data_IF_901053668171
#
_entry.id   IF_901053668171
#
_cell.length_a   1.000
_cell.length_b   1.000
_cell.length_c   1.000
_cell.angle_alpha   90.00
_cell.angle_beta   90.00
_cell.angle_gamma   90.00
#
_symmetry.space_group_name_H-M   'P 1'
#
loop_
_entity.id
_entity.type
_entity.pdbx_description
1 polymer ?
#
# COMPACT_ATOMS: atom_id res chain seq x y z
N UNK A 1 1.04 -1.05 9.56
CA UNK A 1 -0.57 -1.37 9.44
C UNK A 1 -0.42 0.52 9.67
N UNK A 2 0.74 0.85 10.59
CA UNK A 2 1.06 2.53 11.38
C UNK A 2 2.10 3.27 10.77
N UNK A 3 1.81 3.31 9.16
CA UNK A 3 2.78 3.97 8.31
C UNK A 3 3.32 5.43 8.50
N UNK A 4 2.04 6.25 9.54
CA UNK A 4 2.27 7.22 10.47
C UNK A 4 3.30 7.09 11.62
N UNK A 5 3.51 6.44 12.08
CA UNK A 5 4.89 6.05 12.61
C UNK A 5 6.19 5.85 12.32
N UNK A 6 6.84 5.63 11.07
CA UNK A 6 7.63 5.79 10.53
C UNK A 6 7.78 7.16 9.35
N UNK A 7 6.40 8.01 8.91
CA UNK A 7 7.03 8.82 8.27
C UNK A 7 6.62 10.27 9.12
N UNK A 8 5.97 9.86 10.39
CA UNK A 8 5.97 11.06 11.38
C UNK A 8 6.48 10.68 12.61
N UNK A 9 7.19 9.82 13.12
CA UNK A 9 7.56 9.25 14.07
C UNK A 9 8.14 10.72 15.40
N UNK A 10 8.67 10.50 16.71
CA UNK A 10 9.40 11.01 17.32
C UNK A 10 10.89 11.76 16.69
N UNK A 11 11.35 10.60 16.11
CA UNK A 11 12.76 11.20 15.37
C UNK A 11 12.68 11.68 13.95
N UNK A 12 12.57 12.82 14.00
CA UNK A 12 12.45 13.44 12.51
C UNK A 12 13.95 12.73 11.78
N UNK A 13 14.76 12.68 12.16
CA UNK A 13 15.88 11.90 10.80
C UNK A 13 15.41 10.68 10.52
N UNK A 14 15.26 9.37 11.66
CA UNK A 14 14.68 8.59 11.01
C UNK A 14 13.59 8.73 9.91
N UNK A 15 12.48 9.28 10.82
CA UNK A 15 11.12 9.94 9.63
C UNK A 15 11.63 10.03 8.08
N UNK A 16 12.16 10.76 8.22
CA UNK A 16 12.83 11.39 7.32
C UNK A 16 13.80 10.66 5.94
N UNK A 17 14.64 9.68 6.84
CA UNK A 17 15.27 8.69 6.20
C UNK A 17 14.48 8.05 5.49
N UNK A 18 13.40 7.12 6.31
CA UNK A 18 12.59 6.61 6.34
C UNK A 18 11.12 6.76 4.97
N UNK A 19 11.06 7.94 4.58
CA UNK A 19 9.76 8.35 3.59
C UNK A 19 10.96 8.58 2.67
N UNK A 20 12.41 8.86 2.51
CA UNK A 20 13.35 9.31 1.43
C UNK A 20 13.06 7.71 0.84
N UNK A 21 13.42 6.65 1.08
CA UNK A 21 13.79 5.22 1.23
C UNK A 21 12.76 4.64 0.57
N UNK A 22 11.22 4.88 1.34
CA UNK A 22 9.99 4.53 0.87
C UNK A 22 9.93 5.34 -0.83
N UNK A 23 9.60 6.32 -0.90
CA UNK A 23 10.00 7.04 -1.99
C UNK A 23 10.34 6.44 -3.05
N UNK A 24 11.57 6.26 -2.92
CA UNK A 24 12.81 5.15 -4.02
C UNK A 24 12.36 4.05 -4.32
N UNK A 25 12.12 3.52 -2.83
CA UNK A 25 11.68 1.94 -3.46
C UNK A 25 10.16 2.08 -3.93
N UNK A 26 9.27 2.66 -3.63
CA UNK A 26 7.96 2.66 -4.69
C UNK A 26 8.14 3.53 -5.93
N UNK A 27 8.71 4.20 -5.96
CA UNK A 27 9.41 4.89 -7.69
C UNK A 27 10.28 3.39 -8.66
N UNK A 28 10.97 2.88 -8.29
CA UNK A 28 12.09 2.59 -8.75
C UNK A 28 12.03 0.44 -8.53
N UNK A 29 11.08 0.35 -7.60
CA UNK A 29 11.13 -0.79 -6.79
C UNK A 29 10.04 -1.63 -8.04
N UNK A 30 9.41 -1.56 -8.82
CA UNK A 30 8.49 -1.49 -9.64
C UNK A 30 9.21 -2.11 -10.80
N UNK A 31 10.73 -1.62 -11.27
CA UNK A 31 11.29 -2.25 -12.49
C UNK A 31 12.44 -3.55 -11.98
N UNK A 32 12.44 -3.40 -10.56
CA UNK A 32 12.96 -4.81 -10.03
C UNK A 32 11.65 -6.01 -9.71
N UNK A 33 10.40 -6.00 -9.58
CA UNK A 33 9.41 -6.78 -9.41
C UNK A 33 9.05 -6.44 -8.20
N UNK A 34 9.38 -5.67 -7.56
CA UNK A 34 9.02 -5.00 -5.99
C UNK A 34 7.78 -4.72 -6.04
N UNK A 35 6.68 -5.04 -5.14
CA UNK A 35 5.66 -4.51 -5.05
C UNK A 35 5.21 -4.24 -3.23
N UNK A 36 5.27 -3.05 -3.60
CA UNK A 36 4.84 -2.22 -2.17
C UNK A 36 3.02 -1.78 -1.79
N UNK A 37 2.90 -2.75 -0.48
CA UNK A 37 1.65 -2.52 -0.05
C UNK A 37 1.72 -1.19 1.03
N UNK A 38 0.85 -0.21 1.14
CA UNK A 38 1.27 0.69 2.71
C UNK A 38 -0.29 0.45 2.74
N UNK A 39 -0.18 0.56 4.68
CA UNK A 39 -1.45 0.86 5.23
C UNK A 39 -1.67 1.98 6.20
N UNK A 40 -2.60 2.54 6.23
CA UNK A 40 -2.56 3.49 7.36
C UNK A 40 -4.31 3.63 7.78
N UNK A 41 -4.32 3.96 8.97
CA UNK A 41 -5.46 4.32 9.93
C UNK A 41 -5.93 5.85 9.93
N UNK A 42 -4.61 6.77 9.65
CA UNK A 42 -5.23 8.19 9.34
C UNK A 42 -4.22 9.06 8.30
N UNK A 43 -5.28 8.58 7.25
CA UNK A 43 -4.48 9.50 5.75
C UNK A 43 -4.95 10.91 6.26
N UNK A 44 -3.63 11.35 6.46
CA UNK A 44 -3.71 12.93 6.68
C UNK A 44 -2.66 12.96 6.05
N UNK A 45 -2.41 14.30 5.18
CA UNK A 45 -1.38 14.96 4.16
C UNK A 45 0.28 14.99 5.36
N UNK A 46 0.60 14.45 6.84
CA UNK A 46 1.24 14.62 7.31
C UNK A 46 1.76 13.30 7.48
N UNK A 47 1.07 12.48 7.41
CA UNK A 47 1.31 10.98 6.96
C UNK A 47 1.39 10.53 5.90
N UNK A 48 0.77 10.89 4.91
CA UNK A 48 1.20 10.27 3.29
C UNK A 48 1.23 11.70 2.67
N UNK A 49 2.06 12.10 2.36
CA UNK A 49 2.31 13.18 1.42
C UNK A 49 2.12 13.24 -0.04
N UNK A 50 1.55 14.15 -0.15
CA UNK A 50 0.82 14.30 -1.95
C UNK A 50 2.08 13.82 -2.76
N UNK A 51 3.24 13.70 -2.96
CA UNK A 51 4.44 13.40 -3.78
C UNK A 51 4.37 12.03 -2.91
N UNK A 52 4.43 11.14 -2.15
CA UNK A 52 4.31 9.88 -1.77
C UNK A 52 3.40 9.22 -2.60
N UNK A 53 2.34 9.46 -2.27
CA UNK A 53 0.76 8.95 -2.31
C UNK A 53 0.55 9.01 -4.32
N UNK A 54 1.30 9.78 -4.37
CA UNK A 54 0.80 9.99 -6.51
C UNK A 54 1.91 9.30 -7.00
N UNK A 55 3.24 8.86 -6.09
CA UNK A 55 3.22 7.30 -6.67
C UNK A 55 2.87 5.68 -6.52
N UNK A 56 1.84 5.68 -5.84
CA UNK A 56 1.01 4.55 -5.61
C UNK A 56 0.28 4.53 -6.69
N UNK A 57 0.43 3.51 -7.84
CA UNK A 57 -0.75 3.34 -8.83
C UNK A 57 -2.10 2.98 -8.70
N UNK A 58 -1.86 2.20 -7.46
CA UNK A 58 -3.57 1.84 -6.79
C UNK A 58 -3.89 2.41 -5.72
N UNK A 59 -4.81 2.98 -5.56
CA UNK A 59 -5.14 3.76 -3.60
C UNK A 59 -6.43 2.79 -3.75
N UNK A 60 -6.85 2.46 -2.14
CA UNK A 60 -8.26 1.93 -1.88
C UNK A 60 -8.36 2.92 -0.68
N UNK A 61 -9.25 3.70 -0.83
CA UNK A 61 -9.95 3.79 0.40
C UNK A 61 -11.44 2.93 1.08
N UNK A 62 -10.97 2.39 1.78
CA UNK A 62 -12.09 2.02 3.05
C UNK A 62 -12.74 3.06 3.28
N UNK A 63 -13.81 2.76 4.21
CA UNK A 63 -14.50 3.80 5.10
C UNK A 63 -14.07 4.97 5.68
N UNK A 64 -14.50 6.27 5.62
CA UNK A 64 -13.57 7.15 5.47
C UNK A 64 -14.11 7.94 6.90
N UNK A 65 -14.20 8.92 7.82
CA UNK A 65 -15.06 9.53 8.80
C UNK A 65 -15.33 10.44 7.92
N UNK A 66 -14.98 11.43 7.25
CA UNK A 66 -15.20 12.08 6.31
C UNK A 66 -14.71 12.59 4.54
N UNK A 67 -14.91 13.24 3.42
CA UNK A 67 -14.60 13.31 2.38
C UNK A 67 -13.42 14.09 2.27
N UNK A 68 -12.91 14.48 3.10
CA UNK A 68 -11.70 14.83 3.04
C UNK A 68 -10.13 14.17 3.23
N UNK A 69 -10.71 12.93 4.02
CA UNK A 69 -10.35 12.32 4.30
C UNK A 69 -10.29 10.48 3.45
N UNK A 70 -11.51 10.84 2.77
CA UNK A 70 -11.23 10.18 1.15
C UNK A 70 -10.96 11.13 0.07
N UNK A 71 -10.51 12.27 0.31
CA UNK A 71 -10.07 12.54 -1.12
C UNK A 71 -8.20 12.65 -0.83
N UNK A 72 -7.97 12.40 0.51
CA UNK A 72 -6.46 12.46 1.05
C UNK A 72 -6.03 11.05 0.11
N UNK A 73 -7.20 9.98 0.07
CA UNK A 73 -6.58 8.96 -0.57
C UNK A 73 -6.55 8.92 -1.48
N UNK A 74 -7.98 9.07 -1.96
CA UNK A 74 -8.49 8.72 -3.63
C UNK A 74 -7.84 9.69 -4.39
N UNK A 75 -7.50 11.36 -3.89
CA UNK A 75 -7.02 12.57 -4.70
C UNK A 75 -8.49 13.30 -5.09
N UNK A 76 -8.01 14.84 -4.44
CA UNK A 76 -8.82 15.59 -4.43
C UNK A 76 -9.74 16.34 -5.71
N UNK A 77 -10.95 16.05 -4.83
CA UNK A 77 -12.20 16.28 -6.04
C UNK A 77 -12.99 15.15 -6.20
N UNK A 78 -12.17 13.95 -5.71
CA UNK A 78 -13.32 12.49 -6.32
C UNK A 78 -14.62 12.88 -5.10
N UNK A 79 -14.91 12.90 -3.92
CA UNK A 79 -15.60 12.23 -3.16
C UNK A 79 -16.86 13.95 -3.44
N UNK A 80 -16.87 14.87 -4.00
CA UNK A 80 -17.69 16.20 -4.57
C UNK A 80 -18.27 15.08 -6.07
N UNK A 81 -17.48 14.58 -6.77
CA UNK A 81 -17.98 13.96 -7.81
C UNK A 81 -18.52 12.43 -7.58
N UNK A 82 -19.08 12.33 -6.27
CA UNK A 82 -19.65 11.26 -5.44
C UNK A 82 -18.55 9.86 -5.44
N UNK A 83 -17.59 10.01 -5.57
CA UNK A 83 -16.52 8.90 -5.21
C UNK A 83 -16.30 8.99 -3.58
N UNK A 84 -17.22 9.00 -2.80
CA UNK A 84 -16.12 9.36 -1.34
C UNK A 84 -16.79 8.02 -0.49
N UNK A 85 -15.50 7.63 0.17
CA UNK A 85 -15.33 6.56 0.77
C UNK A 85 -16.19 7.14 2.42
N UNK A 86 -16.63 8.31 2.35
CA UNK A 86 -17.46 8.31 3.82
C UNK A 86 -18.49 8.25 3.78
N UNK A 87 -19.58 8.13 2.53
CA UNK A 87 -20.45 7.61 2.47
C UNK A 87 -20.61 5.76 2.32
N UNK A 88 -19.95 4.69 2.00
CA UNK A 88 -19.72 4.13 2.89
C UNK A 88 -20.34 3.20 4.07
N UNK A 89 -21.73 2.54 3.90
CA UNK A 89 -22.14 2.49 4.83
C UNK A 89 -21.14 1.40 5.95
N UNK A 90 -21.48 1.79 7.49
CA UNK A 90 -20.84 0.80 8.16
C UNK A 90 -21.31 -0.03 8.73
N UNK A 91 -22.62 -0.74 7.96
CA UNK A 91 -22.62 -2.20 8.18
C UNK A 91 -21.98 -3.22 6.89
N UNK A 92 -21.47 -2.21 5.94
CA UNK A 92 -21.01 -2.97 5.04
C UNK A 92 -19.63 -3.53 5.18
N UNK A 93 -18.80 -4.17 5.63
CA UNK A 93 -17.63 -4.52 5.77
C UNK A 93 -16.90 -4.70 4.47
N UNK A 94 -15.67 -4.11 4.02
CA UNK A 94 -14.95 -4.50 3.38
C UNK A 94 -14.86 -3.92 2.34
N UNK A 95 -16.33 -2.92 2.16
CA UNK A 95 -16.30 -2.41 1.26
C UNK A 95 -15.61 -0.87 1.23
N UNK A 96 -15.10 -0.32 -0.19
CA UNK A 96 -14.74 0.56 -0.61
C UNK A 96 -14.48 1.39 -1.98
N UNK A 97 -13.59 2.36 -2.29
CA UNK A 97 -13.63 2.87 -3.35
C UNK A 97 -12.13 2.72 -3.94
N UNK A 98 -11.43 1.93 -5.06
CA UNK A 98 -10.38 1.69 -5.69
C UNK A 98 -10.09 2.80 -6.70
N UNK A 99 -9.13 3.47 -6.58
CA UNK A 99 -8.60 4.45 -7.65
C UNK A 99 -7.64 3.63 -8.46
N UNK A 100 -7.33 3.27 -9.96
CA UNK A 100 -6.29 2.77 -11.00
C UNK A 100 -5.77 3.92 -11.08
N UNK A 101 -4.60 3.89 -11.65
CA UNK A 101 -3.71 4.69 -11.88
C UNK A 101 -4.25 5.29 -13.36
N UNK A 102 -4.78 6.67 -13.70
CA UNK A 102 -5.40 7.09 -15.12
C UNK A 102 -7.21 6.49 -15.19
N UNK A 103 -7.16 5.78 -14.13
CA UNK A 103 -8.97 5.43 -13.93
C UNK A 103 -9.56 6.17 -13.31
N UNK A 104 -10.94 6.40 -13.04
CA UNK A 104 -12.10 6.21 -12.19
C UNK A 104 -11.83 5.41 -10.87
N UNK A 105 -12.59 6.10 -9.65
CA UNK A 105 -12.84 4.77 -8.64
C UNK A 105 -13.90 4.32 -9.00
N UNK A 106 -13.95 3.12 -8.43
CA UNK A 106 -14.75 2.00 -8.70
C UNK A 106 -14.65 1.29 -7.14
N UNK A 107 -16.12 1.18 -6.89
CA UNK A 107 -16.59 0.81 -5.61
C UNK A 107 -16.84 -0.96 -5.62
N UNK A 108 -16.05 -1.00 -4.75
CA UNK A 108 -15.78 -2.95 -4.84
C UNK A 108 -15.65 -3.43 -3.31
N UNK A 109 -16.18 -4.43 -3.13
CA UNK A 109 -15.74 -5.26 -1.57
C UNK A 109 -14.98 -6.42 -1.60
N UNK A 110 -14.32 -6.39 -0.84
CA UNK A 110 -12.74 -7.18 -0.16
C UNK A 110 -14.01 -8.71 -0.13
N UNK A 111 -12.93 -9.72 -0.55
CA UNK A 111 -12.99 -10.94 -0.46
C UNK A 111 -13.32 -10.89 1.72
N UNK A 112 -13.88 -11.62 1.91
CA UNK A 112 -14.03 -11.76 3.73
C UNK A 112 -13.31 -13.26 3.57
N UNK A 113 -12.11 -13.34 4.48
CA UNK A 113 -11.41 -14.73 4.89
C UNK A 113 -11.29 -14.56 6.48
N UNK A 114 -11.59 -15.73 6.77
CA UNK A 114 -11.74 -16.46 7.91
C UNK A 114 -10.42 -16.91 8.57
N UNK A 115 -10.05 -17.40 10.11
CA UNK A 115 -8.65 -17.07 10.22
C UNK A 115 -7.99 -18.96 9.59
N UNK A 116 -9.25 -20.01 8.89
CA UNK A 116 -8.65 -21.24 8.13
C UNK A 116 -8.43 -20.58 6.87
N UNK A 117 -8.78 -19.44 6.40
CA UNK A 117 -8.39 -19.05 4.48
C UNK A 117 -7.13 -18.57 4.87
N UNK A 118 -7.04 -17.73 6.28
CA UNK A 118 -5.48 -17.00 6.32
C UNK A 118 -4.50 -17.86 6.92
N UNK A 119 -4.71 -19.00 7.28
CA UNK A 119 -3.59 -20.41 7.59
C UNK A 119 -3.06 -20.93 6.47
N UNK A 120 -4.90 -21.18 5.03
CA UNK A 120 -4.18 -21.86 4.10
C UNK A 120 -3.53 -21.10 3.07
N UNK A 121 -3.63 -19.60 3.04
CA UNK A 121 -2.69 -18.77 2.43
C UNK A 121 -1.43 -18.39 2.53
N UNK A 122 -1.15 -18.63 3.77
CA UNK A 122 0.06 -18.37 4.83
C UNK A 122 1.02 -19.97 3.97
N UNK A 123 0.75 -21.12 4.60
CA UNK A 123 0.70 -21.88 4.04
C UNK A 123 1.61 -22.02 2.28
N UNK A 124 0.39 -21.50 1.90
CA UNK A 124 0.72 -21.47 -0.25
C UNK A 124 1.62 -20.08 0.03
N UNK A 125 1.57 -19.49 0.67
CA UNK A 125 2.97 -18.67 0.43
C UNK A 125 4.02 -19.22 1.08
N UNK A 126 4.30 -19.72 1.94
CA UNK A 126 5.88 -20.60 2.14
C UNK A 126 5.75 -21.86 1.37
N UNK A 127 5.22 -22.33 0.72
CA UNK A 127 5.66 -23.59 -0.02
C UNK A 127 6.42 -22.33 -1.48
N UNK A 128 5.34 -21.21 -1.99
CA UNK A 128 5.50 -20.60 -2.67
C UNK A 128 7.47 -19.99 -3.02
N UNK A 129 7.48 -19.70 -1.48
CA UNK A 129 8.81 -19.03 -1.10
C UNK A 129 9.72 -20.15 -0.91
N UNK A 130 9.28 -21.75 -0.85
CA UNK A 130 10.29 -22.49 -0.69
C UNK A 130 10.81 -22.84 -2.07
N UNK A 131 9.86 -22.95 -3.63
CA UNK A 131 10.20 -23.32 -5.09
C UNK A 131 11.37 -21.66 -4.86
N UNK A 132 10.94 -20.87 -4.78
CA UNK A 132 11.80 -19.51 -5.63
C UNK A 132 13.34 -19.75 -4.97
N UNK A 133 13.62 -19.86 -3.53
CA UNK A 133 14.39 -20.43 -3.00
C UNK A 133 15.21 -21.43 -3.43
N UNK A 134 14.95 -22.65 -4.02
CA UNK A 134 15.66 -24.10 -4.63
C UNK A 134 15.97 -23.22 -6.27
N UNK A 135 15.61 -22.62 -6.51
CA UNK A 135 15.65 -22.11 -8.37
C UNK A 135 16.19 -20.45 -8.06
N UNK A 136 17.13 -20.08 -7.11
CA UNK A 136 17.73 -19.19 -6.78
C UNK A 136 19.04 -19.87 -7.75
N UNK A 137 19.37 -19.50 -8.54
CA UNK A 137 20.98 -19.83 -9.30
C UNK A 137 21.98 -19.22 -7.46
N UNK A 138 23.11 -19.78 -7.31
CA UNK A 138 23.95 -19.41 -6.99
C UNK A 138 24.96 -18.72 -7.27
N UNK A 139 25.07 -17.11 -7.36
CA UNK A 139 26.19 -16.21 -7.30
C UNK A 139 27.30 -16.48 -6.92
N UNK A 140 28.13 -16.87 -7.94
CA UNK A 140 29.71 -17.00 -7.29
C UNK A 140 30.22 -15.63 -7.64
N UNK A 141 30.61 -15.47 -6.46
CA UNK A 141 31.84 -14.04 -6.94
C UNK A 141 32.70 -14.87 -7.60
N UNK A 142 32.97 -14.15 -8.74
CA UNK A 142 34.62 -14.18 -9.39
C UNK A 142 35.08 -13.90 -8.68
N UNK A 143 36.06 -14.25 -8.08
CA UNK A 143 37.16 -13.22 -6.92
C UNK A 143 37.80 -12.60 -8.54
N UNK A 144 38.11 -11.48 -8.74
CA UNK A 144 39.30 -10.98 -9.73
C UNK A 144 40.66 -10.87 -9.11
N UNK A 145 41.16 -12.36 -8.91
CA UNK A 145 42.49 -12.21 -8.94
C UNK A 145 43.07 -12.57 -10.17
N UNK A 146 43.85 -11.88 -11.00
CA UNK A 146 44.57 -11.58 -12.12
C UNK A 146 45.64 -10.36 -12.05
#
# INVERSE_FOLDING_TARGET
>A
EELAFYTNGPDRKAAQAFAVLLRDFVARGRAAGMVTVATTQKPSADVVPTYLRDLFGFRWALRCSTPDASDTILGRGWASQGYSAASVDPATRGVGWLLQEGGVPVRLRACYLDDLDLAELARRAEQARGVMRSERPTLRLVDGSA
#
